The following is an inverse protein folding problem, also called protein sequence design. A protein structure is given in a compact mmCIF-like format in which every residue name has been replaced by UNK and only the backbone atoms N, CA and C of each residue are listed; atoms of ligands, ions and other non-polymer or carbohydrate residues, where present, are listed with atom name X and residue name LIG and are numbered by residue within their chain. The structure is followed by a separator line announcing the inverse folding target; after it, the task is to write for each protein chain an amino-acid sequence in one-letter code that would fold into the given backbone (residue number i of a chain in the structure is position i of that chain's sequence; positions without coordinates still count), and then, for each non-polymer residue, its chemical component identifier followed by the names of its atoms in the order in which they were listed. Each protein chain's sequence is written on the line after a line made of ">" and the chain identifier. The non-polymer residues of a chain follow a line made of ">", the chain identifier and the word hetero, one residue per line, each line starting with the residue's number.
data_IF_320615774074
#
_entry.id   IF_320615774074
#
_cell.length_a   1.000
_cell.length_b   1.000
_cell.length_c   1.000
_cell.angle_alpha   90.00
_cell.angle_beta   90.00
_cell.angle_gamma   90.00
#
_symmetry.space_group_name_H-M   'P 1'
#
loop_
_entity.id
_entity.type
_entity.pdbx_description
1 polymer ?
#
# COMPACT_ATOMS: atom_id res chain seq x y z
N UNK A 1 -15.92 3.67 -65.38
CA UNK A 1 -16.98 2.97 -65.44
C UNK A 1 -16.92 2.40 -66.53
N UNK A 2 -16.66 0.61 -66.76
CA UNK A 2 -18.26 0.23 -66.53
C UNK A 2 -18.29 -0.73 -65.18
N UNK A 3 -19.45 -0.74 -64.39
CA UNK A 3 -20.04 -1.64 -63.55
C UNK A 3 -20.04 -3.35 -63.87
N UNK A 4 -19.47 -4.11 -62.65
CA UNK A 4 -20.20 -5.53 -62.57
C UNK A 4 -20.46 -5.43 -61.20
N UNK A 5 -21.37 -6.11 -60.82
CA UNK A 5 -22.07 -6.59 -59.28
C UNK A 5 -22.06 -7.56 -59.90
N UNK A 6 -21.55 -8.13 -58.71
CA UNK A 6 -21.82 -10.09 -58.16
C UNK A 6 -22.51 -9.97 -56.83
N UNK A 7 -23.69 -9.85 -56.13
CA UNK A 7 -24.22 -10.24 -55.26
C UNK A 7 -24.25 -12.10 -55.46
N UNK A 8 -23.65 -12.27 -54.38
CA UNK A 8 -23.92 -14.09 -53.80
C UNK A 8 -24.63 -13.69 -52.53
N UNK A 9 -25.57 -14.55 -52.45
CA UNK A 9 -26.50 -14.52 -51.07
C UNK A 9 -26.12 -15.94 -50.55
N UNK A 10 -25.60 -15.91 -49.56
CA UNK A 10 -26.05 -16.93 -48.55
C UNK A 10 -26.29 -16.43 -47.31
N UNK A 11 -26.78 -15.88 -46.42
CA UNK A 11 -28.29 -17.34 -46.47
C UNK A 11 -28.18 -18.29 -45.46
N UNK A 12 -27.65 -18.52 -44.41
CA UNK A 12 -27.61 -19.05 -43.51
C UNK A 12 -28.31 -18.32 -42.29
N UNK A 13 -29.58 -18.79 -41.86
CA UNK A 13 -30.29 -18.17 -40.97
C UNK A 13 -30.18 -19.51 -40.02
N UNK A 14 -29.58 -19.73 -38.47
CA UNK A 14 -29.34 -20.57 -37.48
C UNK A 14 -29.94 -19.78 -36.30
N UNK A 15 -31.39 -19.54 -36.25
CA UNK A 15 -31.84 -19.21 -35.37
C UNK A 15 -31.35 -20.60 -33.68
N UNK A 16 -30.47 -20.04 -33.08
CA UNK A 16 -30.34 -20.22 -31.25
C UNK A 16 -30.93 -19.15 -31.10
N UNK A 17 -31.78 -19.19 -30.45
CA UNK A 17 -32.19 -18.00 -29.57
C UNK A 17 -31.75 -18.43 -28.12
N UNK A 18 -30.16 -18.70 -28.02
CA UNK A 18 -29.70 -18.61 -26.41
C UNK A 18 -30.33 -17.37 -25.74
N UNK A 19 -30.72 -17.33 -24.59
CA UNK A 19 -30.62 -15.57 -24.19
C UNK A 19 -29.44 -15.97 -22.97
N UNK A 20 -28.56 -14.31 -23.27
CA UNK A 20 -27.48 -14.73 -23.08
C UNK A 20 -27.70 -14.76 -20.96
N UNK A 21 -27.52 -16.02 -20.57
CA UNK A 21 -27.24 -16.28 -19.57
C UNK A 21 -26.31 -15.58 -19.20
N UNK A 22 -26.73 -14.09 -18.37
CA UNK A 22 -26.14 -13.68 -17.14
C UNK A 22 -24.73 -13.96 -17.42
N UNK A 23 -23.95 -13.49 -18.08
CA UNK A 23 -22.49 -13.44 -17.70
C UNK A 23 -22.32 -12.65 -16.64
N UNK A 24 -22.59 -12.79 -15.66
CA UNK A 24 -22.08 -11.90 -14.34
C UNK A 24 -20.64 -11.37 -14.19
N UNK A 25 -20.67 -10.00 -15.15
CA UNK A 25 -19.11 -10.07 -14.88
C UNK A 25 -18.65 -10.10 -13.32
N UNK A 26 -17.72 -11.12 -13.82
CA UNK A 26 -16.79 -11.59 -12.78
C UNK A 26 -15.74 -10.15 -12.52
N UNK A 27 -16.37 -9.30 -10.80
CA UNK A 27 -15.33 -8.51 -10.76
C UNK A 27 -13.66 -8.84 -11.07
N UNK A 28 -13.60 -8.43 -11.92
CA UNK A 28 -12.19 -8.37 -12.40
C UNK A 28 -11.45 -6.87 -11.37
N UNK A 29 -10.38 -7.48 -10.68
CA UNK A 29 -9.69 -8.25 -10.49
C UNK A 29 -9.70 -8.51 -9.26
N UNK A 30 -9.25 -10.12 -8.76
CA UNK A 30 -8.63 -9.89 -7.57
C UNK A 30 -7.25 -9.85 -7.57
N UNK A 31 -6.53 -8.80 -6.55
CA UNK A 31 -5.58 -8.25 -6.06
C UNK A 31 -4.72 -9.66 -6.27
N UNK A 32 -3.65 -9.94 -6.75
CA UNK A 32 -2.33 -10.23 -7.23
C UNK A 32 -1.38 -10.33 -5.98
N UNK A 33 -1.74 -9.96 -4.86
CA UNK A 33 -1.28 -9.94 -3.48
C UNK A 33 -0.87 -10.96 -3.03
N UNK A 34 -0.36 -11.65 -2.53
CA UNK A 34 0.06 -13.07 -1.88
C UNK A 34 -0.88 -12.89 -0.09
N UNK A 35 -1.17 -13.72 0.55
CA UNK A 35 -1.71 -13.64 1.53
C UNK A 35 -0.78 -13.91 2.42
N UNK A 36 -0.82 -12.69 3.56
CA UNK A 36 0.57 -12.35 4.76
C UNK A 36 0.40 -13.34 5.49
N UNK A 37 -0.72 -14.78 6.12
CA UNK A 37 -0.40 -15.93 6.44
C UNK A 37 -0.16 -17.08 5.78
N UNK A 38 -0.40 -17.30 4.35
CA UNK A 38 -0.40 -18.64 3.97
C UNK A 38 0.80 -18.81 2.53
N UNK A 39 1.17 -17.09 2.24
CA UNK A 39 1.37 -16.72 0.89
C UNK A 39 1.13 -17.86 -0.83
N UNK A 40 0.42 -18.93 -0.35
CA UNK A 40 -0.31 -19.41 -1.68
C UNK A 40 -1.42 -19.05 -2.01
N UNK A 41 -1.93 -18.42 -1.56
CA UNK A 41 -3.53 -17.78 -1.84
C UNK A 41 -3.42 -16.32 -1.88
N UNK A 42 -4.19 -15.59 -3.16
CA UNK A 42 -4.36 -13.93 -2.83
C UNK A 42 -4.81 -13.64 -1.45
N UNK A 43 -5.06 -11.96 -1.67
CA UNK A 43 -5.76 -11.66 -0.53
C UNK A 43 -7.22 -10.97 -1.52
N UNK A 44 -8.03 -12.14 -0.58
CA UNK A 44 -9.53 -12.19 -0.80
C UNK A 44 -10.90 -11.23 0.03
N UNK A 45 -10.12 -11.07 1.49
CA UNK A 45 -11.11 -9.94 2.82
C UNK A 45 -10.52 -9.92 3.75
N UNK A 46 -11.17 -8.52 3.67
CA UNK A 46 -10.80 -7.85 5.22
C UNK A 46 -11.59 -7.88 6.36
N UNK A 47 -11.47 -8.58 7.55
CA UNK A 47 -12.46 -8.49 8.84
C UNK A 47 -11.62 -7.69 9.68
N UNK A 48 -12.70 -7.01 10.20
CA UNK A 48 -12.62 -5.99 11.34
C UNK A 48 -13.05 -7.32 13.05
N UNK A 49 -12.22 -7.35 13.73
CA UNK A 49 -12.64 -8.03 15.39
C UNK A 49 -12.61 -7.59 16.17
N UNK A 50 -13.83 -7.51 16.99
CA UNK A 50 -13.74 -6.57 18.24
C UNK A 50 -13.40 -8.02 19.39
N UNK A 51 -12.28 -7.63 19.84
CA UNK A 51 -11.81 -8.18 21.32
C UNK A 51 -11.99 -7.51 22.50
N UNK A 52 -12.13 -8.50 23.41
CA UNK A 52 -12.27 -8.26 24.67
C UNK A 52 -11.50 -8.75 25.61
N UNK A 53 -10.72 -8.65 26.33
CA UNK A 53 -9.61 -9.30 27.22
C UNK A 53 -10.09 -8.44 28.89
N UNK A 54 -10.65 -9.46 29.97
CA UNK A 54 -10.41 -9.46 30.86
C UNK A 54 -9.03 -10.08 32.22
N UNK A 55 -8.47 -8.80 32.38
CA UNK A 55 -7.41 -9.11 33.70
C UNK A 55 -8.44 -8.85 35.26
N UNK A 56 -7.84 -9.45 35.88
CA UNK A 56 -8.29 -9.26 37.34
C UNK A 56 -8.97 -7.84 37.84
N UNK A 57 -8.12 -6.96 37.38
CA UNK A 57 -8.38 -5.58 37.56
C UNK A 57 -8.67 -4.35 36.83
N UNK A 58 -8.46 -4.94 35.44
CA UNK A 58 -8.51 -4.03 34.25
C UNK A 58 -9.42 -4.72 33.20
N UNK A 59 -10.14 -4.04 32.45
CA UNK A 59 -10.67 -4.65 30.98
C UNK A 59 -9.84 -3.75 29.77
N UNK A 60 -9.47 -4.41 29.14
CA UNK A 60 -9.24 -3.93 27.44
C UNK A 60 -10.12 -4.57 26.61
N UNK A 61 -10.65 -3.59 25.63
CA UNK A 61 -11.44 -3.35 24.95
C UNK A 61 -10.73 -2.89 23.51
N UNK A 62 -10.81 -3.64 22.16
CA UNK A 62 -10.42 -2.83 21.08
C UNK A 62 -10.82 -3.83 19.54
N UNK A 63 -10.11 -3.38 18.73
CA UNK A 63 -10.15 -3.92 17.06
C UNK A 63 -9.50 -4.64 16.87
N UNK A 64 -8.89 -5.68 16.16
CA UNK A 64 -7.93 -6.16 15.00
C UNK A 64 -8.02 -6.12 13.73
N UNK A 65 -7.49 -5.48 12.35
CA UNK A 65 -8.32 -5.99 11.04
C UNK A 65 -7.29 -7.19 10.94
N UNK A 66 -8.03 -8.07 10.33
CA UNK A 66 -7.46 -9.10 9.11
C UNK A 66 -7.36 -9.35 8.10
N UNK A 67 -6.29 -9.30 7.06
CA UNK A 67 -6.68 -9.28 5.77
C UNK A 67 -5.67 -10.41 5.35
N UNK A 68 -6.47 -11.28 4.71
CA UNK A 68 -6.27 -12.32 3.85
C UNK A 68 -6.95 -13.48 2.93
N UNK A 69 -6.19 -14.10 2.97
CA UNK A 69 -7.44 -15.41 2.07
C UNK A 69 -8.85 -15.83 3.25
N UNK A 70 -9.52 -16.37 2.80
CA UNK A 70 -11.30 -16.63 3.15
C UNK A 70 -10.76 -17.41 4.24
N UNK A 71 -9.98 -18.30 4.26
CA UNK A 71 -9.49 -19.26 5.06
C UNK A 71 -8.46 -19.45 6.11
N UNK A 72 -7.86 -18.18 5.81
CA UNK A 72 -6.58 -17.75 7.36
C UNK A 72 -7.34 -16.74 7.99
N UNK A 73 -8.25 -15.67 7.54
CA UNK A 73 -9.08 -14.90 7.91
C UNK A 73 -9.94 -15.83 9.15
N UNK A 74 -10.84 -17.00 8.65
CA UNK A 74 -11.54 -17.37 9.29
C UNK A 74 -10.88 -18.16 10.64
N UNK A 75 -9.57 -19.04 10.11
CA UNK A 75 -8.99 -19.46 11.17
C UNK A 75 -8.30 -18.04 12.06
N UNK A 76 -7.83 -17.25 11.98
CA UNK A 76 -7.48 -15.88 12.66
C UNK A 76 -8.31 -15.51 13.36
N UNK A 77 -9.93 -15.45 13.00
CA UNK A 77 -11.13 -15.04 13.68
C UNK A 77 -11.20 -16.05 15.12
N UNK A 78 -11.25 -17.04 14.72
CA UNK A 78 -11.43 -18.33 15.39
C UNK A 78 -10.39 -18.06 16.71
N UNK A 79 -9.49 -18.13 16.09
CA UNK A 79 -8.29 -18.25 17.38
C UNK A 79 -8.21 -17.11 17.96
N UNK A 80 -8.90 -15.81 17.95
CA UNK A 80 -8.96 -14.31 18.26
C UNK A 80 -10.62 -14.59 19.57
N UNK A 81 -11.47 -15.25 19.32
CA UNK A 81 -12.69 -16.09 19.58
C UNK A 81 -11.71 -16.70 20.92
N UNK A 82 -11.62 -17.51 20.22
CA UNK A 82 -11.09 -19.01 21.46
C UNK A 82 -10.20 -17.91 22.32
N UNK A 83 -9.23 -17.66 21.93
CA UNK A 83 -8.53 -16.37 23.19
C UNK A 83 -9.45 -15.51 24.22
N UNK A 84 -10.42 -14.94 23.59
CA UNK A 84 -11.62 -14.16 23.57
C UNK A 84 -12.35 -15.18 25.20
N UNK A 85 -12.90 -16.28 24.64
CA UNK A 85 -13.55 -17.53 25.52
C UNK A 85 -11.89 -17.59 26.84
N UNK A 86 -10.70 -17.77 26.38
CA UNK A 86 -9.92 -18.03 27.75
C UNK A 86 -9.58 -16.76 28.73
N UNK A 87 -9.42 -15.56 27.62
CA UNK A 87 -9.27 -14.69 29.22
C UNK A 87 -10.18 -13.40 29.00
N UNK A 88 -11.70 -14.11 28.93
CA UNK A 88 -12.40 -13.41 29.10
C UNK A 88 -13.18 -13.45 30.72
N UNK A 89 -12.93 -14.31 31.29
CA UNK A 89 -13.68 -14.40 32.75
C UNK A 89 -13.25 -14.28 34.01
N UNK A 90 -12.24 -13.26 33.56
CA UNK A 90 -11.31 -12.70 34.32
C UNK A 90 -11.68 -11.28 35.69
N UNK A 91 -12.97 -10.94 35.04
CA UNK A 91 -13.71 -9.26 34.94
C UNK A 91 -15.12 -9.83 34.79
N UNK A 92 -15.83 -9.16 35.49
CA UNK A 92 -17.30 -9.20 35.50
C UNK A 92 -17.98 -8.50 34.43
N UNK A 93 -17.92 -7.23 33.99
CA UNK A 93 -17.95 -6.66 32.67
C UNK A 93 -17.26 -7.34 31.48
N UNK A 94 -15.89 -8.35 31.33
CA UNK A 94 -15.39 -9.03 30.32
C UNK A 94 -16.36 -10.12 30.17
N UNK A 95 -16.88 -10.75 31.32
CA UNK A 95 -17.42 -11.98 31.15
C UNK A 95 -18.62 -11.58 30.40
N UNK A 96 -19.68 -10.19 30.48
CA UNK A 96 -20.77 -10.20 30.26
C UNK A 96 -20.52 -10.20 28.31
N UNK A 97 -19.27 -9.29 27.90
CA UNK A 97 -19.09 -8.73 26.69
C UNK A 97 -18.82 -10.45 25.99
N UNK A 98 -18.14 -11.54 26.51
CA UNK A 98 -17.61 -12.72 26.28
C UNK A 98 -19.05 -13.80 25.90
N UNK A 99 -20.12 -13.74 27.13
CA UNK A 99 -21.21 -14.13 26.46
C UNK A 99 -22.33 -13.61 25.35
N UNK A 100 -22.00 -12.83 25.36
CA UNK A 100 -22.53 -12.11 23.99
C UNK A 100 -21.84 -11.47 22.74
N UNK A 101 -20.78 -10.88 22.90
CA UNK A 101 -20.13 -11.00 21.60
C UNK A 101 -19.25 -11.78 21.14
N UNK A 102 -18.82 -12.65 21.50
CA UNK A 102 -18.13 -14.12 21.49
C UNK A 102 -18.95 -15.16 20.53
N UNK A 103 -20.27 -15.42 20.75
CA UNK A 103 -21.21 -16.12 19.70
C UNK A 103 -21.48 -15.78 18.85
N UNK A 104 -21.60 -14.73 18.50
CA UNK A 104 -21.59 -13.55 16.94
C UNK A 104 -20.67 -13.61 16.68
N UNK A 105 -19.51 -13.16 17.61
CA UNK A 105 -17.91 -13.20 16.36
C UNK A 105 -17.78 -14.71 15.77
N UNK A 106 -17.80 -15.58 16.95
CA UNK A 106 -17.48 -16.72 16.20
C UNK A 106 -18.37 -17.62 15.25
N UNK A 107 -19.57 -17.21 15.46
CA UNK A 107 -20.77 -17.33 13.83
C UNK A 107 -20.20 -16.54 13.00
N UNK A 108 -20.05 -15.32 12.81
CA UNK A 108 -19.10 -14.49 11.58
C UNK A 108 -18.10 -14.98 10.75
N UNK A 109 -17.32 -15.89 12.24
CA UNK A 109 -15.94 -16.63 11.62
C UNK A 109 -16.36 -17.47 10.67
N UNK A 110 -17.04 -18.51 10.68
CA UNK A 110 -18.19 -19.30 9.99
C UNK A 110 -18.22 -18.90 8.16
N UNK A 111 -19.06 -17.22 8.51
CA UNK A 111 -19.64 -16.63 7.19
C UNK A 111 -18.69 -15.62 6.87
N UNK A 112 -17.41 -15.97 6.80
CA UNK A 112 -16.79 -15.26 6.46
C UNK A 112 -16.45 -15.41 4.40
N UNK A 113 -16.65 -15.09 4.08
CA UNK A 113 -16.82 -15.00 2.17
C UNK A 113 -15.97 -13.57 1.93
N UNK A 114 -15.29 -13.95 0.52
CA UNK A 114 -14.56 -13.19 -0.44
C UNK A 114 -15.12 -11.72 -0.30
N UNK A 115 -14.39 -10.30 -0.14
CA UNK A 115 -14.61 -9.13 -0.08
C UNK A 115 -13.84 -8.19 -0.87
N UNK A 116 -14.03 -8.53 -2.22
CA UNK A 116 -12.73 -7.69 -2.98
C UNK A 116 -12.90 -6.27 -3.00
N UNK A 117 -13.63 -5.51 -2.56
CA UNK A 117 -14.12 -4.13 -1.75
C UNK A 117 -13.73 -3.86 -1.00
N UNK A 118 -13.55 -4.53 0.30
CA UNK A 118 -12.96 -3.98 1.22
C UNK A 118 -10.97 -4.14 1.51
N UNK A 119 -10.90 -5.28 0.23
CA UNK A 119 -9.44 -5.24 0.11
C UNK A 119 -9.20 -4.23 0.00
N UNK A 120 -9.62 -3.93 -1.36
CA UNK A 120 -9.51 -2.43 -2.45
C UNK A 120 -9.30 -1.42 -1.38
N UNK A 121 -10.12 -1.14 -0.79
CA UNK A 121 -10.36 0.01 -0.07
C UNK A 121 -9.34 -0.21 1.30
N UNK A 122 -9.03 -1.18 1.62
CA UNK A 122 -7.67 -1.23 2.61
C UNK A 122 -6.50 -1.29 2.38
N UNK A 123 -6.37 -1.47 1.09
CA UNK A 123 -5.33 -1.23 0.26
C UNK A 123 -4.92 0.06 -0.61
N UNK A 124 -6.05 0.46 -0.59
CA UNK A 124 -6.07 2.27 -0.70
C UNK A 124 -5.37 2.73 0.10
N UNK A 125 -6.16 2.68 1.41
CA UNK A 125 -6.22 3.34 2.87
C UNK A 125 -4.84 3.32 3.36
N UNK A 126 -3.65 1.89 3.10
CA UNK A 126 -2.33 1.70 3.07
C UNK A 126 -1.49 2.33 2.09
N UNK A 127 -1.96 2.58 0.81
CA UNK A 127 -1.42 3.02 -0.41
C UNK A 127 -1.12 2.16 -0.96
N UNK A 128 -1.55 0.55 -0.88
CA UNK A 128 -1.13 0.33 -1.66
C UNK A 128 -1.61 -0.01 -2.94
N UNK A 129 -1.17 0.17 -4.17
CA UNK A 129 -1.87 0.27 -5.35
C UNK A 129 -2.62 -1.37 -6.04
N UNK A 130 -3.83 -1.04 -5.79
CA UNK A 130 -4.75 -2.19 -6.69
C UNK A 130 -4.63 -2.87 -7.94
N UNK A 131 -4.23 -2.08 -8.86
CA UNK A 131 -3.99 -2.45 -10.15
C UNK A 131 -3.01 -2.80 -10.13
N UNK A 132 -2.37 -4.45 -10.07
CA UNK A 132 -0.93 -4.41 -10.31
C UNK A 132 -0.96 -5.29 -11.37
N UNK A 133 -1.77 -4.93 -12.37
CA UNK A 133 -0.55 -4.96 -13.71
C UNK A 133 0.04 -3.97 -13.95
N UNK A 134 0.61 -2.87 -13.62
CA UNK A 134 1.67 -2.20 -13.58
C UNK A 134 1.22 -1.03 -12.49
N UNK A 135 1.63 -1.51 -11.25
CA UNK A 135 2.40 -0.48 -10.15
C UNK A 135 4.04 -0.38 -10.75
N UNK A 136 3.46 0.94 -11.77
CA UNK A 136 4.69 1.58 -12.70
C UNK A 136 5.60 2.41 -11.29
N UNK A 137 6.89 1.52 -11.60
CA UNK A 137 7.85 2.10 -10.86
C UNK A 137 8.02 3.93 -10.39
N UNK A 138 7.26 4.59 -11.52
CA UNK A 138 7.38 5.87 -11.96
C UNK A 138 6.13 6.39 -10.29
N UNK A 139 5.14 5.64 -10.34
CA UNK A 139 3.92 5.86 -9.16
C UNK A 139 4.52 5.90 -7.54
N UNK A 140 5.31 4.72 -7.88
CA UNK A 140 5.83 4.41 -6.54
C UNK A 140 7.35 5.60 -6.23
N UNK A 141 7.51 6.06 -7.39
CA UNK A 141 8.88 7.30 -7.33
C UNK A 141 8.36 8.65 -6.75
N UNK A 142 7.06 8.97 -8.00
CA UNK A 142 6.31 9.96 -7.36
C UNK A 142 5.90 10.32 -6.17
N UNK A 143 5.08 9.07 -5.43
CA UNK A 143 4.55 9.27 -4.09
C UNK A 143 5.51 8.82 -2.68
N UNK A 144 6.79 8.27 -3.21
CA UNK A 144 7.77 8.47 -2.27
C UNK A 144 8.82 9.97 -2.47
N UNK A 145 8.24 10.27 -3.47
CA UNK A 145 8.83 12.17 -3.32
C UNK A 145 7.66 13.00 -2.74
N UNK A 146 6.43 12.80 -3.11
CA UNK A 146 5.54 13.25 -2.72
C UNK A 146 5.28 13.27 -0.92
N UNK A 147 5.98 12.40 -0.56
CA UNK A 147 5.67 11.82 0.50
C UNK A 147 7.31 12.52 1.51
N UNK A 148 8.02 12.42 0.90
CA UNK A 148 9.44 13.16 1.79
C UNK A 148 9.41 14.86 1.56
N UNK A 149 8.56 15.69 0.49
CA UNK A 149 8.53 16.88 0.64
C UNK A 149 7.11 17.40 1.23
N UNK A 150 6.27 16.47 1.55
CA UNK A 150 4.75 17.18 2.47
C UNK A 150 5.46 16.27 4.17
N UNK A 151 6.74 16.22 4.33
CA UNK A 151 6.65 15.31 5.70
C UNK A 151 6.98 16.02 6.65
N UNK A 152 6.95 17.31 6.54
CA UNK A 152 6.76 18.44 7.32
C UNK A 152 5.04 19.28 7.21
N UNK A 153 4.41 18.80 6.15
CA UNK A 153 3.28 19.21 6.46
C UNK A 153 2.96 20.08 4.65
N UNK A 154 4.29 21.31 4.56
CA UNK A 154 3.81 21.59 3.35
C UNK A 154 5.12 21.30 2.33
N UNK A 155 4.36 21.76 0.95
CA UNK A 155 5.49 21.64 0.05
C UNK A 155 6.13 22.76 -0.71
N UNK A 156 7.61 22.72 -0.65
CA UNK A 156 8.30 24.08 -1.11
C UNK A 156 8.17 23.98 -2.52
N UNK A 157 8.24 25.04 -3.63
CA UNK A 157 8.63 24.71 -4.50
C UNK A 157 9.92 24.11 -4.86
N UNK A 158 10.75 24.84 -4.46
CA UNK A 158 12.14 24.39 -4.65
C UNK A 158 12.11 22.88 -3.96
N UNK A 159 11.79 22.37 -3.40
CA UNK A 159 11.77 20.67 -3.05
C UNK A 159 11.46 19.96 -4.33
N UNK A 160 9.94 20.66 -4.59
CA UNK A 160 9.26 19.86 -6.24
C UNK A 160 10.36 20.20 -6.90
N UNK A 161 11.27 20.99 -7.41
CA UNK A 161 12.35 21.65 -8.49
C UNK A 161 13.11 20.71 -8.31
N UNK A 162 13.76 19.94 -6.93
CA UNK A 162 15.01 19.41 -6.67
C UNK A 162 14.72 17.93 -7.21
N UNK A 163 13.56 17.17 -6.44
CA UNK A 163 12.86 15.68 -6.56
C UNK A 163 12.53 15.76 -8.35
N UNK A 164 12.08 16.56 -8.95
CA UNK A 164 12.12 16.57 -10.22
C UNK A 164 13.25 16.33 -11.17
N UNK A 165 14.25 17.18 -10.81
CA UNK A 165 15.69 16.98 -11.54
C UNK A 165 16.33 15.73 -11.03
N UNK A 166 15.93 14.63 -10.05
CA UNK A 166 16.57 13.29 -9.48
C UNK A 166 15.75 12.17 -10.72
N UNK A 167 14.46 12.56 -10.31
CA UNK A 167 13.12 12.01 -10.87
C UNK A 167 13.69 12.01 -12.48
N UNK A 168 13.60 12.80 -13.07
CA UNK A 168 14.64 12.93 -14.20
C UNK A 168 15.02 11.93 -15.24
N UNK A 169 16.33 11.59 -14.03
CA UNK A 169 17.17 10.49 -13.67
C UNK A 169 16.62 9.19 -13.97
N UNK A 170 16.28 9.17 -13.62
CA UNK A 170 15.44 7.82 -12.97
C UNK A 170 14.42 7.37 -14.22
N UNK A 171 13.63 8.20 -14.27
CA UNK A 171 12.31 7.87 -15.02
C UNK A 171 12.87 8.58 -16.58
N UNK A 172 12.80 7.85 -17.60
CA UNK A 172 12.60 8.26 -19.03
C UNK A 172 11.43 9.15 -19.69
N UNK A 173 10.35 8.35 -19.20
CA UNK A 173 9.12 9.51 -19.08
C UNK A 173 8.42 10.01 -18.06
N UNK A 174 9.26 11.17 -17.69
CA UNK A 174 9.57 11.63 -16.47
C UNK A 174 8.24 12.90 -16.64
N UNK A 175 7.32 12.84 -16.01
CA UNK A 175 6.52 14.24 -16.05
C UNK A 175 6.09 15.27 -14.86
N UNK A 176 6.10 16.25 -15.03
CA UNK A 176 6.19 17.49 -13.80
C UNK A 176 4.79 17.79 -13.34
N UNK A 177 3.77 17.70 -14.55
CA UNK A 177 2.55 17.58 -14.02
C UNK A 177 1.95 16.34 -13.01
N UNK A 178 2.63 15.35 -13.65
CA UNK A 178 2.21 13.90 -12.38
C UNK A 178 2.73 13.80 -11.07
N UNK A 179 4.19 14.82 -11.07
CA UNK A 179 4.60 14.97 -9.57
C UNK A 179 3.95 15.87 -8.89
N UNK A 180 3.38 16.74 -9.93
CA UNK A 180 3.10 17.95 -9.11
C UNK A 180 1.10 17.65 -8.55
N UNK A 181 0.97 16.86 -9.21
CA UNK A 181 -0.40 16.43 -9.17
C UNK A 181 -0.31 15.24 -7.49
N UNK A 182 0.94 14.62 -7.26
CA UNK A 182 0.73 13.67 -6.82
C UNK A 182 0.88 14.30 -4.90
N UNK A 183 2.02 15.74 -5.55
CA UNK A 183 1.99 16.38 -4.13
C UNK A 183 0.97 16.85 -3.63
N UNK A 184 0.18 17.66 -4.71
CA UNK A 184 -0.87 17.88 -4.08
C UNK A 184 -1.93 17.37 -3.54
N UNK A 185 -2.14 16.08 -4.27
CA UNK A 185 -2.98 15.36 -3.74
C UNK A 185 -2.26 14.08 -2.55
N UNK A 186 -1.36 14.59 -2.18
CA UNK A 186 -0.77 13.83 -1.05
C UNK A 186 -1.31 13.86 1.07
N UNK A 187 -2.24 13.01 1.29
CA UNK A 187 -2.81 13.12 2.49
C UNK A 187 -2.78 12.23 3.73
N UNK A 188 -1.17 11.92 3.35
CA UNK A 188 -0.62 10.91 4.36
C UNK A 188 -0.56 9.33 4.11
N UNK A 189 -0.02 8.90 2.88
CA UNK A 189 -0.40 7.62 2.79
C UNK A 189 0.38 7.07 3.45
N UNK A 190 1.09 5.96 2.44
CA UNK A 190 2.44 4.95 2.91
C UNK A 190 3.27 5.90 3.40
N UNK A 191 3.94 5.50 5.13
CA UNK A 191 5.15 6.09 5.14
C UNK A 191 6.37 5.85 4.29
N UNK A 192 7.54 6.85 4.20
CA UNK A 192 8.75 7.18 3.57
C UNK A 192 9.29 5.29 3.43
N UNK A 193 9.36 5.01 4.99
CA UNK A 193 10.54 3.37 5.12
C UNK A 193 9.74 2.24 4.13
N UNK A 194 7.93 2.63 3.92
CA UNK A 194 7.17 1.47 3.08
C UNK A 194 7.23 1.58 1.76
N UNK A 195 7.49 3.00 1.25
CA UNK A 195 7.92 3.30 -0.24
C UNK A 195 9.40 2.87 -0.31
N UNK A 196 10.54 3.11 0.51
CA UNK A 196 11.53 2.80 0.13
C UNK A 196 11.94 1.24 0.02
N UNK A 197 10.83 0.52 1.10
CA UNK A 197 10.82 -0.82 1.32
C UNK A 197 10.50 -1.91 0.34
N UNK A 198 9.32 -1.07 -0.83
CA UNK A 198 9.30 -1.53 -1.94
C UNK A 198 10.03 -0.93 -2.96
N UNK A 199 10.61 0.54 -3.20
CA UNK A 199 11.43 0.48 -4.23
C UNK A 199 12.70 -0.17 -4.41
N UNK A 200 13.38 -0.93 -2.77
CA UNK A 200 14.75 -1.51 -2.98
C UNK A 200 14.49 -3.25 -3.14
N UNK A 201 12.99 -3.52 -4.03
CA UNK A 201 12.58 -4.60 -4.76
C UNK A 201 13.04 -4.61 -6.50
N UNK A 202 12.95 -3.22 -7.07
CA UNK A 202 12.66 -3.22 -7.86
C UNK A 202 13.86 -2.22 -8.86
N UNK A 203 15.01 -1.47 -7.61
CA UNK A 203 16.00 -0.23 -7.68
C UNK A 203 17.20 -1.37 -7.66
N UNK A 204 18.12 -1.36 -8.55
CA UNK A 204 19.51 -1.55 -8.43
C UNK A 204 19.97 -0.44 -7.37
N UNK A 205 21.10 -1.04 -6.99
CA UNK A 205 21.86 -0.61 -6.12
C UNK A 205 22.23 0.89 -6.14
N UNK A 206 22.34 1.02 -7.38
CA UNK A 206 22.85 2.67 -8.10
C UNK A 206 21.57 3.47 -7.96
N UNK A 207 20.46 2.95 -8.60
CA UNK A 207 19.13 3.85 -8.45
C UNK A 207 18.56 4.17 -6.77
N UNK A 208 19.10 2.97 -6.04
CA UNK A 208 18.70 3.12 -4.54
C UNK A 208 19.30 4.25 -3.92
N UNK A 209 20.81 4.46 -4.65
CA UNK A 209 21.69 5.72 -4.15
C UNK A 209 21.12 7.18 -4.96
N UNK A 210 20.63 6.55 -5.85
CA UNK A 210 19.82 8.14 -6.86
C UNK A 210 18.67 8.79 -5.73
N UNK A 211 18.43 7.73 -5.15
CA UNK A 211 17.45 8.02 -4.39
C UNK A 211 17.24 8.48 -2.87
N UNK A 212 18.14 8.26 -2.61
CA UNK A 212 18.97 8.44 -1.55
C UNK A 212 19.52 10.15 -1.20
N UNK A 213 19.88 10.47 -2.63
CA UNK A 213 20.49 12.09 -2.82
C UNK A 213 19.25 12.39 -2.79
N UNK A 214 18.48 12.18 -3.94
CA UNK A 214 17.31 13.20 -3.83
C UNK A 214 16.60 13.41 -2.52
N UNK A 215 16.52 12.42 -1.44
CA UNK A 215 15.77 12.73 -0.55
C UNK A 215 16.62 13.71 0.52
N UNK A 216 18.09 13.51 0.67
CA UNK A 216 18.96 14.30 1.29
C UNK A 216 19.06 15.89 0.62
N UNK A 217 18.78 15.96 -0.91
CA UNK A 217 18.68 17.46 -1.63
C UNK A 217 17.52 17.60 -1.50
N UNK A 218 16.88 17.41 -1.14
CA UNK A 218 15.34 17.61 -0.74
C UNK A 218 15.10 18.23 0.60
N UNK A 219 15.68 17.49 1.62
CA UNK A 219 15.74 18.14 2.70
C UNK A 219 16.36 19.06 3.05
N UNK A 220 17.55 19.54 2.14
CA UNK A 220 18.40 20.52 2.66
C UNK A 220 18.22 21.56 1.36
N UNK A 221 16.96 21.48 0.57
CA UNK A 221 16.56 22.78 -0.28
C UNK A 221 16.06 23.95 0.58
N UNK A 222 15.69 24.28 1.76
CA UNK A 222 15.24 24.97 2.78
C UNK A 222 16.38 25.65 3.69
N UNK A 223 17.39 24.84 3.99
CA UNK A 223 18.65 25.45 4.50
C UNK A 223 18.76 24.93 6.07
N UNK A 224 17.44 24.37 6.40
CA UNK A 224 16.87 23.39 8.09
C UNK A 224 16.66 22.25 8.03
N UNK A 225 18.14 22.00 8.28
CA UNK A 225 17.87 20.13 8.65
C UNK A 225 16.81 19.84 10.21
N UNK A 226 15.54 19.56 9.94
CA UNK A 226 14.40 18.81 11.27
C UNK A 226 15.28 17.46 11.49
N UNK A 227 15.50 17.53 12.67
CA UNK A 227 15.60 16.17 13.53
C UNK A 227 14.44 14.97 13.43
N UNK A 228 13.47 15.39 12.63
CA UNK A 228 12.57 14.52 11.87
C UNK A 228 13.07 13.87 10.59
N UNK A 229 12.96 14.72 9.88
CA UNK A 229 13.91 14.56 8.51
C UNK A 229 15.13 13.74 8.50
N UNK A 230 15.76 13.65 9.17
CA UNK A 230 17.04 13.32 9.33
C UNK A 230 16.90 12.26 9.69
N UNK A 231 16.20 11.63 10.85
CA UNK A 231 15.77 10.04 11.43
C UNK A 231 15.01 9.56 9.90
N UNK A 232 14.10 10.21 9.44
CA UNK A 232 13.40 9.65 8.26
C UNK A 232 14.16 9.13 6.80
N UNK A 233 15.52 9.99 6.54
CA UNK A 233 16.26 9.52 5.74
C UNK A 233 17.06 8.37 6.22
N UNK A 234 17.71 8.68 8.21
CA UNK A 234 18.55 7.34 8.14
C UNK A 234 17.25 6.16 8.29
N UNK A 235 16.11 6.17 8.39
CA UNK A 235 15.26 4.72 8.47
C UNK A 235 15.15 4.24 6.45
N UNK A 236 15.37 5.09 5.95
CA UNK A 236 15.31 5.17 3.90
C UNK A 236 16.82 4.33 3.99
N UNK A 237 18.41 4.56 4.41
CA UNK A 237 19.01 4.42 4.08
C UNK A 237 19.55 3.03 5.17
N UNK A 238 18.83 2.93 5.99
CA UNK A 238 18.53 1.56 6.47
C UNK A 238 18.28 0.92 5.65
N UNK A 239 16.85 0.79 5.43
CA UNK A 239 15.83 0.09 4.66
C UNK A 239 17.19 -0.51 3.40
N UNK A 240 17.77 0.67 2.04
CA UNK A 240 18.54 0.24 1.25
C UNK A 240 19.60 -0.28 1.75
N UNK A 241 19.51 -0.66 3.10
CA UNK A 241 21.24 -1.46 3.55
C UNK A 241 22.40 -1.03 3.59
N UNK A 242 22.13 0.59 4.31
CA UNK A 242 23.85 1.29 4.03
C UNK A 242 23.73 1.30 5.86
N UNK A 243 24.83 0.47 6.31
CA UNK A 243 25.45 0.49 7.72
C UNK A 243 25.68 1.43 8.53
N UNK A 244 25.37 1.71 10.12
CA UNK A 244 25.28 3.53 10.39
C UNK A 244 26.67 3.96 10.12
N UNK A 245 27.74 3.59 9.84
CA UNK A 245 28.86 4.27 9.86
C UNK A 245 29.02 5.05 7.99
N UNK A 246 28.69 4.29 7.22
CA UNK A 246 28.49 4.52 5.86
C UNK A 246 27.04 5.70 5.79
N UNK A 247 25.64 5.43 6.51
CA UNK A 247 25.03 6.35 6.83
C UNK A 247 25.69 7.84 7.02
N UNK A 248 26.57 7.72 8.19
CA UNK A 248 27.19 9.19 8.60
C UNK A 248 28.07 9.81 7.65
N UNK A 249 28.74 8.87 7.15
CA UNK A 249 29.98 9.28 6.05
C UNK A 249 29.24 10.06 4.95
N UNK A 250 28.11 8.88 4.25
CA UNK A 250 27.19 9.78 3.52
C UNK A 250 26.52 10.97 3.58
N UNK A 251 26.01 11.17 4.77
CA UNK A 251 25.10 12.20 5.53
C UNK A 251 26.31 13.49 5.22
N UNK A 252 27.35 13.43 6.48
CA UNK A 252 28.39 14.70 6.34
C UNK A 252 28.92 15.01 4.95
N UNK A 253 29.30 13.61 3.93
CA UNK A 253 29.63 14.21 2.29
C UNK A 253 28.57 14.92 1.75
N UNK A 254 27.36 15.07 2.39
CA UNK A 254 26.29 15.70 1.57
C UNK A 254 25.96 16.75 2.28
N UNK A 255 26.06 17.25 3.03
CA UNK A 255 26.35 18.66 3.68
C UNK A 255 27.24 19.36 3.86
N UNK A 256 28.75 18.88 3.93
CA UNK A 256 30.07 19.17 3.35
C UNK A 256 30.26 20.27 1.97
N UNK A 257 30.06 18.77 1.07
CA UNK A 257 29.84 19.32 0.02
C UNK A 257 28.89 19.77 -0.77
N UNK A 258 28.75 21.48 -0.13
CA UNK A 258 27.77 22.87 -0.90
C UNK A 258 28.34 22.82 -1.62
N UNK A 259 28.56 22.00 -3.25
CA UNK A 259 27.91 22.36 -4.27
C UNK A 259 27.33 21.50 -5.25
N UNK A 260 26.04 21.78 -4.57
CA UNK A 260 24.62 21.00 -5.91
C UNK A 260 25.39 21.50 -6.98
N UNK A 261 25.51 21.33 -8.28
CA UNK A 261 25.25 21.41 -9.55
C UNK A 261 23.82 21.78 -10.00
N UNK A 262 24.08 23.17 -9.85
CA UNK A 262 22.71 23.70 -10.49
C UNK A 262 22.66 23.40 -12.03
#
# INVERSE_FOLDING_TARGET
>A
MPTRQMLVSLGYSFGLDCPPMLEKAMPEQVTDTPCPYCKSRPLTTVRRVPYYRGYVLVFQHGSKRFAGCVSCVRKQMLLESAKAVGFGWFSPKALVATVFVTPVTFGRAFFVRSDPKRVTALLDEIGVPTNTHEVRLADALYSSAAAIIKSDGEAHPSEVDIAAEYLQVLLPEFERSALNDRVAEWKGGMSVDAHALFLRRFLKPEGQQVILEMFAAVILADGKIEKQERKQWDRVAKVFGLSKTEIQEKWASLVEGESVPV
#
